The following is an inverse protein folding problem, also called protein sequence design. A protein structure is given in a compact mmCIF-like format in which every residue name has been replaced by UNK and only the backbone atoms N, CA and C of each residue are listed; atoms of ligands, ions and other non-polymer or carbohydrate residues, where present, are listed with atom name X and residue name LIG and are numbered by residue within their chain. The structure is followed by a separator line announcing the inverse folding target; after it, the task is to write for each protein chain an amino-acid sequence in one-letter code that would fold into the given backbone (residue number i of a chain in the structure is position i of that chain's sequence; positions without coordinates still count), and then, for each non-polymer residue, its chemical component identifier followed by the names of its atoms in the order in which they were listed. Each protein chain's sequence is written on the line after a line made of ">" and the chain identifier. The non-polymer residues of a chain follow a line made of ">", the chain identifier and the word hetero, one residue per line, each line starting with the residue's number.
data_IF_257806574491
#
_entry.id   IF_257806574491
#
_cell.length_a   1.000
_cell.length_b   1.000
_cell.length_c   1.000
_cell.angle_alpha   90.00
_cell.angle_beta   90.00
_cell.angle_gamma   90.00
#
_symmetry.space_group_name_H-M   'P 1'
#
loop_
_entity.id
_entity.type
_entity.pdbx_description
1 polymer ?
#
# COMPACT_ATOMS: atom_id res chain seq x y z
N UNK A 1 -26.84 -44.54 21.98
CA UNK A 1 -25.46 -43.89 21.39
C UNK A 1 -25.63 -42.71 21.28
N UNK A 2 -24.88 -41.75 21.59
CA UNK A 2 -24.52 -40.41 21.76
C UNK A 2 -23.59 -40.56 19.96
N UNK A 3 -24.17 -39.64 19.63
CA UNK A 3 -23.05 -38.69 18.37
C UNK A 3 -23.79 -38.11 17.26
N UNK A 4 -24.06 -36.77 17.24
CA UNK A 4 -23.31 -35.99 16.17
C UNK A 4 -24.26 -34.46 16.29
N UNK A 5 -23.47 -33.68 16.85
CA UNK A 5 -23.80 -32.11 16.92
C UNK A 5 -22.51 -31.71 16.64
N UNK A 6 -21.79 -31.67 15.92
CA UNK A 6 -20.49 -30.10 15.94
C UNK A 6 -19.89 -30.64 13.99
N UNK A 7 -20.91 -29.22 13.54
CA UNK A 7 -20.08 -29.12 11.66
C UNK A 7 -20.86 -27.51 11.83
N UNK A 8 -21.02 -26.34 12.64
CA UNK A 8 -21.43 -25.20 12.23
C UNK A 8 -20.91 -24.36 13.02
N UNK A 9 -20.25 -24.38 14.04
CA UNK A 9 -19.14 -23.56 14.83
C UNK A 9 -17.92 -23.29 14.23
N UNK A 10 -16.83 -23.59 13.02
CA UNK A 10 -15.87 -23.57 12.76
C UNK A 10 -15.28 -22.64 11.57
N UNK A 11 -16.60 -22.31 11.04
CA UNK A 11 -16.29 -21.36 10.19
C UNK A 11 -16.18 -20.70 10.15
N UNK A 12 -16.81 -19.83 11.45
CA UNK A 12 -16.54 -18.35 11.65
C UNK A 12 -15.49 -17.65 12.19
N UNK A 13 -14.78 -19.23 13.13
CA UNK A 13 -13.08 -18.47 13.35
C UNK A 13 -11.97 -18.59 12.82
N UNK A 14 -12.35 -18.82 11.45
CA UNK A 14 -11.67 -18.93 10.24
C UNK A 14 -11.07 -17.48 9.92
N UNK A 15 -12.63 -16.63 9.98
CA UNK A 15 -12.48 -15.61 8.83
C UNK A 15 -11.73 -14.26 9.73
N UNK A 16 -12.49 -14.62 11.31
CA UNK A 16 -11.32 -13.45 12.50
C UNK A 16 -9.53 -13.61 12.67
N UNK A 17 -9.66 -14.62 12.17
CA UNK A 17 -7.65 -15.36 12.05
C UNK A 17 -7.28 -14.77 11.06
N UNK A 18 -7.86 -15.01 9.85
CA UNK A 18 -7.31 -14.26 8.52
C UNK A 18 -6.86 -12.99 8.60
N UNK A 19 -8.26 -11.90 9.31
CA UNK A 19 -8.48 -10.64 9.41
C UNK A 19 -6.84 -10.07 10.39
N UNK A 20 -7.22 -10.79 11.47
CA UNK A 20 -6.13 -10.56 12.82
C UNK A 20 -4.52 -10.75 12.36
N UNK A 21 -4.44 -11.52 11.27
CA UNK A 21 -2.84 -11.57 11.07
C UNK A 21 -2.51 -10.62 9.96
N UNK A 22 -3.18 -9.79 9.02
CA UNK A 22 -3.26 -9.02 8.12
C UNK A 22 -2.82 -7.86 8.91
N UNK A 23 -4.19 -7.51 9.97
CA UNK A 23 -3.86 -6.35 10.91
C UNK A 23 -2.56 -6.29 11.62
N UNK A 24 -1.49 -7.72 12.20
CA UNK A 24 -0.55 -7.67 13.11
C UNK A 24 0.56 -6.94 11.98
N UNK A 25 0.51 -7.75 11.05
CA UNK A 25 1.83 -7.50 9.68
C UNK A 25 1.81 -5.69 9.96
N UNK A 26 0.06 -5.15 9.48
CA UNK A 26 0.06 -3.98 9.05
C UNK A 26 0.94 -2.95 11.08
N UNK A 27 0.52 -3.66 11.67
CA UNK A 27 0.78 -2.72 13.06
C UNK A 27 2.40 -2.51 13.22
N UNK A 28 2.86 -4.36 12.93
CA UNK A 28 4.22 -3.97 12.75
C UNK A 28 5.21 -3.44 11.85
N UNK A 29 4.63 -2.95 10.58
CA UNK A 29 5.16 -2.46 9.67
C UNK A 29 5.48 -0.88 9.78
N UNK A 30 4.16 -0.49 10.44
CA UNK A 30 3.93 0.89 11.37
C UNK A 30 4.79 1.05 12.21
N UNK A 31 5.74 0.06 13.23
CA UNK A 31 6.33 -0.09 14.47
C UNK A 31 8.07 0.48 14.16
N UNK A 32 8.21 0.34 12.75
CA UNK A 32 9.63 0.76 12.35
C UNK A 32 9.50 2.28 11.84
N UNK A 33 10.15 2.77 13.03
CA UNK A 33 10.44 4.01 13.53
C UNK A 33 10.78 4.70 11.81
N UNK A 34 10.55 6.32 11.81
CA UNK A 34 10.50 6.70 10.72
C UNK A 34 12.55 6.66 10.48
N UNK A 35 12.71 6.09 9.60
CA UNK A 35 14.49 5.94 9.48
C UNK A 35 15.06 6.98 9.66
N UNK A 36 15.36 7.89 10.82
CA UNK A 36 16.54 8.85 10.75
C UNK A 36 17.45 7.74 11.30
N UNK A 37 17.92 7.01 10.45
CA UNK A 37 19.48 6.93 10.58
C UNK A 37 20.11 5.78 9.42
N UNK A 38 21.01 6.78 8.62
CA UNK A 38 21.26 6.58 7.74
C UNK A 38 20.89 6.12 6.27
N UNK A 39 20.64 7.46 5.77
CA UNK A 39 20.62 7.76 4.04
C UNK A 39 21.81 7.17 4.07
N UNK A 40 21.74 5.49 3.43
CA UNK A 40 23.03 4.64 2.93
C UNK A 40 23.11 5.37 1.69
N UNK A 41 24.19 6.53 1.45
CA UNK A 41 24.56 6.46 0.10
C UNK A 41 24.35 5.83 -1.00
N UNK A 42 23.90 4.38 -0.92
CA UNK A 42 23.55 3.48 -1.65
C UNK A 42 23.14 4.38 -3.18
N UNK A 43 23.92 4.76 -3.95
CA UNK A 43 23.40 4.49 -5.73
C UNK A 43 21.99 4.22 -5.51
N UNK A 44 21.16 4.67 -5.48
CA UNK A 44 19.82 5.09 -5.83
C UNK A 44 19.84 3.76 -7.44
N UNK A 45 18.97 2.46 -7.20
CA UNK A 45 19.15 1.83 -8.84
C UNK A 45 18.05 2.91 -9.81
N UNK A 46 18.55 3.53 -11.43
CA UNK A 46 17.64 4.09 -11.66
C UNK A 46 16.57 3.41 -12.54
N UNK A 47 15.72 3.04 -11.94
CA UNK A 47 14.31 2.75 -12.33
C UNK A 47 13.31 3.11 -12.95
N UNK A 48 13.62 4.65 -12.53
CA UNK A 48 12.89 6.02 -13.37
C UNK A 48 12.98 5.63 -14.65
N UNK A 49 14.93 6.00 -15.42
CA UNK A 49 15.66 5.92 -15.94
C UNK A 49 14.75 4.74 -17.29
N UNK A 50 15.17 3.34 -16.77
CA UNK A 50 14.93 1.79 -17.26
C UNK A 50 12.95 2.18 -17.71
N UNK A 51 12.09 2.58 -16.33
CA UNK A 51 10.98 2.88 -17.07
C UNK A 51 10.74 4.00 -17.93
N UNK A 52 10.92 4.88 -18.04
CA UNK A 52 10.80 5.87 -19.24
C UNK A 52 11.42 5.37 -20.30
N UNK A 53 12.76 4.69 -20.45
CA UNK A 53 13.03 4.19 -21.75
C UNK A 53 12.65 2.96 -22.14
N UNK A 54 11.89 2.14 -21.07
CA UNK A 54 11.37 1.13 -21.92
C UNK A 54 10.23 1.23 -22.45
N UNK A 55 9.27 2.34 -21.52
CA UNK A 55 8.11 2.74 -22.03
C UNK A 55 8.01 4.08 -22.98
N UNK A 56 9.23 4.20 -23.55
CA UNK A 56 9.47 5.42 -24.72
C UNK A 56 8.74 6.68 -24.58
N UNK A 57 8.85 7.26 -23.33
CA UNK A 57 8.15 8.06 -22.83
C UNK A 57 8.73 9.39 -23.55
N UNK A 58 8.00 10.06 -24.04
CA UNK A 58 8.58 11.63 -24.63
C UNK A 58 9.32 13.13 -23.36
N UNK A 59 10.08 13.84 -23.64
CA UNK A 59 10.73 14.65 -22.63
C UNK A 59 9.63 15.39 -22.06
N UNK A 60 8.04 15.81 -22.87
CA UNK A 60 6.84 16.14 -22.61
C UNK A 60 5.88 15.86 -21.58
N UNK A 61 5.76 14.24 -21.43
CA UNK A 61 5.31 12.91 -21.37
C UNK A 61 5.82 13.03 -20.29
N UNK A 62 7.03 12.95 -19.71
CA UNK A 62 8.45 12.54 -18.11
C UNK A 62 7.78 13.85 -17.65
N UNK A 63 8.03 15.14 -17.99
CA UNK A 63 7.60 16.55 -17.22
C UNK A 63 6.25 15.78 -16.70
N UNK A 64 5.19 15.82 -17.37
CA UNK A 64 3.71 15.68 -16.94
C UNK A 64 3.76 14.60 -15.90
N UNK A 65 4.40 13.53 -15.87
CA UNK A 65 4.49 12.29 -15.01
C UNK A 65 4.69 13.06 -13.64
N UNK A 66 6.49 13.36 -13.94
CA UNK A 66 6.88 14.00 -12.89
C UNK A 66 6.01 15.11 -11.54
N UNK A 67 5.29 15.86 -12.63
CA UNK A 67 4.63 16.76 -11.81
C UNK A 67 2.90 16.04 -11.08
N UNK A 68 2.87 15.48 -12.07
CA UNK A 68 1.12 14.31 -11.86
C UNK A 68 2.30 13.56 -10.11
N UNK A 69 3.02 12.67 -10.52
CA UNK A 69 3.85 11.86 -9.11
C UNK A 69 3.95 12.95 -8.40
N UNK A 70 4.40 14.30 -7.65
CA UNK A 70 4.71 15.30 -7.45
C UNK A 70 3.24 15.41 -6.43
N UNK A 71 2.04 15.92 -7.45
CA UNK A 71 1.02 15.97 -6.89
C UNK A 71 0.02 14.84 -5.96
N UNK A 72 0.42 13.78 -6.49
CA UNK A 72 0.11 12.28 -5.68
C UNK A 72 0.91 12.63 -4.76
N UNK A 73 2.20 12.67 -4.11
CA UNK A 73 2.84 12.18 -3.58
C UNK A 73 2.06 13.66 -2.22
N UNK A 74 1.47 15.11 -2.33
CA UNK A 74 1.13 16.04 -1.51
C UNK A 74 -0.15 15.33 -1.42
N UNK A 75 -1.18 14.58 -2.11
CA UNK A 75 -2.63 14.36 -1.61
C UNK A 75 -2.39 13.21 -0.78
N UNK A 76 -1.10 12.17 -0.63
CA UNK A 76 -1.22 11.36 -0.28
C UNK A 76 -0.64 11.25 1.33
N UNK A 77 0.21 11.97 1.31
CA UNK A 77 0.90 12.52 2.75
C UNK A 77 0.06 12.88 4.09
N UNK A 78 -0.77 13.40 3.87
CA UNK A 78 -2.01 13.57 4.63
C UNK A 78 -2.93 12.12 4.99
N UNK A 79 -3.25 11.46 4.12
CA UNK A 79 -3.79 10.24 4.52
C UNK A 79 -2.71 9.33 5.12
N UNK A 80 -1.79 8.93 4.69
CA UNK A 80 -0.74 8.33 4.97
C UNK A 80 -0.51 8.47 6.49
N UNK A 81 -0.23 10.06 6.74
CA UNK A 81 0.03 10.25 8.24
C UNK A 81 -1.18 10.07 8.93
N UNK A 82 -2.00 10.22 8.79
CA UNK A 82 -3.43 9.71 9.75
C UNK A 82 -3.14 8.27 9.87
N UNK A 83 -3.25 7.41 8.87
CA UNK A 83 -3.22 6.04 9.39
C UNK A 83 -2.01 5.68 10.05
N UNK A 84 -0.79 5.96 10.16
CA UNK A 84 -0.05 6.32 10.72
C UNK A 84 0.08 6.37 12.37
N UNK A 85 -1.01 7.45 12.47
CA UNK A 85 -1.13 8.22 14.14
C UNK A 85 -2.00 7.09 14.79
N UNK A 86 -3.15 6.89 13.43
CA UNK A 86 -4.07 5.42 14.28
C UNK A 86 -3.67 4.12 14.94
N UNK A 87 -2.58 3.89 13.96
CA UNK A 87 -1.99 2.84 14.53
C UNK A 87 -0.76 2.90 15.58
N UNK A 88 -0.66 4.05 15.52
CA UNK A 88 0.45 4.83 17.10
C UNK A 88 -0.93 4.42 17.90
N UNK A 89 -1.86 5.06 18.20
CA UNK A 89 -3.17 5.23 18.85
C UNK A 89 -3.43 3.98 18.79
N UNK A 90 -3.69 3.11 18.58
CA UNK A 90 -4.14 1.52 18.65
C UNK A 90 -2.83 1.06 19.84
N UNK A 91 -1.92 1.08 19.45
CA UNK A 91 -0.79 0.43 20.56
C UNK A 91 -1.15 1.20 21.94
N UNK A 92 -1.03 2.45 21.41
CA UNK A 92 -1.70 3.12 23.48
C UNK A 92 -2.12 2.68 23.79
N UNK A 93 -3.26 2.21 23.22
CA UNK A 93 -5.00 1.80 23.79
C UNK A 93 -4.28 0.19 24.16
N UNK A 94 -3.69 -0.59 23.41
CA UNK A 94 -3.37 -2.16 24.20
C UNK A 94 -2.72 -2.12 25.38
N UNK A 95 -1.68 -0.80 25.32
CA UNK A 95 -0.64 -0.46 26.44
C UNK A 95 -1.58 0.32 27.85
N UNK A 96 -2.88 0.94 27.28
CA UNK A 96 -3.21 1.42 28.42
C UNK A 96 -4.12 0.56 29.82
N UNK A 97 -4.33 1.24 30.59
CA UNK A 97 -4.54 0.42 31.86
C UNK A 97 -6.42 0.40 32.01
N UNK A 98 -7.17 0.85 30.77
CA UNK A 98 -8.50 0.94 30.23
C UNK A 98 -9.19 -1.04 30.35
N UNK A 99 -10.42 -0.81 30.25
CA UNK A 99 -11.35 -1.88 30.40
C UNK A 99 -11.07 -2.63 28.99
N UNK A 100 -11.12 -3.69 28.69
CA UNK A 100 -10.69 -4.46 27.55
C UNK A 100 -12.05 -4.79 26.48
N UNK A 101 -13.16 -4.24 26.70
CA UNK A 101 -14.05 -3.73 26.28
C UNK A 101 -13.88 -2.31 25.82
N UNK A 102 -13.39 -1.04 26.39
CA UNK A 102 -12.77 0.16 26.06
C UNK A 102 -11.93 -0.06 24.79
N UNK A 103 -11.00 -0.84 25.41
CA UNK A 103 -9.95 -1.49 23.94
C UNK A 103 -10.63 -1.33 22.95
N UNK A 104 -11.81 -2.60 22.73
CA UNK A 104 -11.56 -3.27 21.51
C UNK A 104 -12.89 -2.32 20.54
N UNK A 105 -13.85 -1.00 21.62
CA UNK A 105 -14.33 -0.67 21.17
C UNK A 105 -13.74 0.61 20.20
N UNK A 106 -12.21 0.99 21.13
CA UNK A 106 -12.06 2.14 20.12
C UNK A 106 -11.02 1.88 19.62
N UNK A 107 -9.98 0.30 19.40
CA UNK A 107 -9.23 -0.27 18.54
C UNK A 107 -10.49 -0.36 17.02
N UNK A 108 -11.41 -0.74 17.20
CA UNK A 108 -12.43 -1.28 15.97
C UNK A 108 -12.90 0.11 15.46
N UNK A 109 -13.22 1.25 15.93
CA UNK A 109 -13.87 2.29 15.50
C UNK A 109 -12.23 2.64 14.55
N UNK A 110 -10.80 3.01 15.47
CA UNK A 110 -9.79 3.37 14.22
C UNK A 110 -9.41 2.91 13.22
N UNK A 111 -10.13 0.55 13.64
CA UNK A 111 -9.37 -0.10 12.24
C UNK A 111 -10.39 0.31 11.24
N UNK A 112 -11.65 0.80 11.61
CA UNK A 112 -12.65 1.26 10.58
C UNK A 112 -12.30 2.27 9.49
N UNK A 113 -12.10 3.38 10.12
CA UNK A 113 -11.09 4.52 10.02
C UNK A 113 -10.05 4.37 8.65
N UNK A 114 -8.61 3.31 9.62
CA UNK A 114 -8.21 3.03 8.84
C UNK A 114 -8.22 2.21 7.15
N UNK A 115 -9.11 1.68 7.19
CA UNK A 115 -10.04 0.85 6.11
C UNK A 115 -10.36 2.05 5.23
N UNK A 116 -10.88 2.79 5.53
CA UNK A 116 -11.49 4.11 5.02
C UNK A 116 -10.58 4.88 4.02
N UNK A 117 -9.02 5.15 4.87
CA UNK A 117 -7.97 6.39 4.23
C UNK A 117 -7.58 5.17 3.89
N UNK A 118 -7.46 4.13 3.71
CA UNK A 118 -6.92 2.97 2.48
C UNK A 118 -7.37 3.00 1.38
N UNK A 119 -8.32 2.63 1.50
CA UNK A 119 -9.51 2.66 -0.01
C UNK A 119 -9.60 4.36 -0.09
N UNK A 120 -9.50 5.27 0.32
CA UNK A 120 -8.68 6.86 0.30
C UNK A 120 -7.88 7.02 -0.65
N UNK A 121 -6.54 6.53 -0.25
CA UNK A 121 -5.04 6.24 -0.70
C UNK A 121 -5.20 5.07 -2.19
N UNK A 122 -5.75 4.26 -2.21
CA UNK A 122 -6.06 3.69 -3.60
C UNK A 122 -6.40 4.26 -4.16
N UNK A 123 -7.71 4.94 -4.06
CA UNK A 123 -8.15 5.67 -5.25
C UNK A 123 -7.49 7.20 -5.59
N UNK A 124 -6.77 7.61 -5.12
CA UNK A 124 -5.83 8.84 -5.22
C UNK A 124 -4.52 7.96 -6.45
N UNK A 125 -4.12 6.58 -5.88
CA UNK A 125 -3.32 6.30 -6.39
C UNK A 125 -4.25 6.10 -8.02
N UNK A 126 -5.29 5.34 -8.37
CA UNK A 126 -5.84 5.00 -9.15
C UNK A 126 -6.15 6.39 -10.44
N UNK A 127 -6.67 7.08 -9.49
CA UNK A 127 -6.90 8.44 -10.20
C UNK A 127 -5.97 9.01 -10.77
N UNK A 128 -4.46 9.02 -10.44
CA UNK A 128 -3.21 9.81 -11.16
C UNK A 128 -2.52 8.55 -11.88
N UNK A 129 -3.05 7.06 -11.68
CA UNK A 129 -2.75 6.57 -12.65
C UNK A 129 -3.40 6.42 -14.05
N UNK A 130 -4.92 6.82 -13.86
CA UNK A 130 -5.91 6.94 -15.28
C UNK A 130 -5.18 8.07 -15.66
N UNK A 131 -4.52 9.27 -15.04
CA UNK A 131 -4.36 10.64 -15.81
C UNK A 131 -2.89 10.11 -16.60
N UNK A 132 -2.34 9.27 -15.91
CA UNK A 132 -0.86 9.04 -16.50
C UNK A 132 -1.09 8.27 -17.96
N UNK A 133 -2.00 6.76 -17.28
CA UNK A 133 -2.04 6.02 -18.75
C UNK A 133 -3.31 6.89 -20.41
N UNK A 134 -3.59 7.65 -19.64
CA UNK A 134 -4.60 8.56 -20.62
C UNK A 134 -3.62 9.33 -21.21
N UNK A 135 -2.32 9.93 -20.79
CA UNK A 135 -1.25 10.91 -21.73
C UNK A 135 -0.67 9.72 -22.37
N UNK A 136 -0.55 8.91 -22.61
CA UNK A 136 0.25 7.63 -23.52
C UNK A 136 0.09 7.76 -24.65
N UNK A 137 0.33 6.78 -25.44
CA UNK A 137 -0.33 6.03 -27.17
C UNK A 137 -0.68 4.92 -26.95
N UNK A 138 -1.09 4.68 -27.86
CA UNK A 138 -1.73 2.92 -27.58
C UNK A 138 -0.61 1.81 -27.83
N UNK A 139 0.58 2.40 -28.36
CA UNK A 139 1.87 1.64 -27.96
C UNK A 139 2.72 1.56 -26.71
N UNK A 140 2.27 2.81 -26.72
CA UNK A 140 2.73 2.83 -24.89
C UNK A 140 2.45 1.77 -24.00
N UNK A 141 0.88 2.50 -24.16
CA UNK A 141 -0.07 1.59 -22.91
C UNK A 141 0.22 -0.02 -23.39
N UNK A 142 -0.15 -0.30 -24.34
CA UNK A 142 0.20 -1.90 -24.66
C UNK A 142 1.49 -2.42 -23.83
N UNK A 143 2.66 -1.74 -24.37
CA UNK A 143 4.10 -1.49 -23.20
C UNK A 143 3.93 -1.90 -21.99
N UNK A 144 3.10 -1.14 -21.02
CA UNK A 144 2.88 -0.82 -20.03
C UNK A 144 2.36 -1.64 -19.21
N UNK A 145 1.11 -2.62 -20.08
CA UNK A 145 0.35 -3.58 -20.00
C UNK A 145 1.26 -5.07 -19.71
N UNK A 146 2.18 -5.15 -21.14
CA UNK A 146 3.42 -6.38 -20.70
C UNK A 146 4.31 -6.14 -19.81
N UNK A 147 4.50 -5.21 -19.68
CA UNK A 147 5.35 -4.37 -17.72
C UNK A 147 4.88 -4.86 -16.75
N UNK A 148 3.42 -4.37 -16.82
CA UNK A 148 2.24 -5.19 -15.71
C UNK A 148 2.65 -6.76 -15.19
N UNK A 149 2.02 -7.65 -16.59
CA UNK A 149 2.35 -9.22 -16.19
C UNK A 149 3.56 -9.34 -16.56
N UNK A 150 4.28 -9.40 -16.93
CA UNK A 150 6.13 -9.76 -16.21
C UNK A 150 6.18 -9.39 -15.04
N UNK A 151 5.51 -7.97 -14.33
CA UNK A 151 5.74 -7.89 -12.54
C UNK A 151 4.77 -8.77 -11.76
N UNK A 152 4.32 -9.80 -12.76
CA UNK A 152 3.57 -10.88 -11.87
C UNK A 152 3.79 -11.95 -11.66
N UNK A 153 4.69 -12.19 -12.55
CA UNK A 153 5.62 -13.53 -13.10
C UNK A 153 6.94 -12.97 -11.87
N UNK A 154 7.12 -12.15 -11.13
CA UNK A 154 8.13 -11.21 -10.41
C UNK A 154 9.34 -10.74 -11.39
N UNK A 155 9.33 -10.58 -12.73
CA UNK A 155 10.30 -9.92 -13.73
C UNK A 155 10.07 -8.25 -13.44
N UNK A 156 11.29 -7.48 -13.64
CA UNK A 156 11.15 -6.34 -13.26
C UNK A 156 11.41 -5.39 -15.06
N UNK A 157 11.63 -4.33 -15.04
CA UNK A 157 12.28 -3.48 -16.31
C UNK A 157 13.41 -2.89 -15.22
N UNK A 158 13.59 -2.95 -14.66
CA UNK A 158 14.92 -2.42 -13.64
C UNK A 158 16.12 -3.60 -13.05
N UNK A 159 16.87 -3.69 -13.56
CA UNK A 159 18.35 -4.16 -13.22
C UNK A 159 17.95 -4.68 -11.29
N UNK A 160 17.73 -3.16 -11.01
CA UNK A 160 17.86 -4.05 -9.12
C UNK A 160 16.68 -4.86 -8.62
N UNK A 161 15.46 -5.60 -9.53
CA UNK A 161 14.77 -5.96 -9.47
C UNK A 161 13.08 -5.82 -8.82
N UNK A 162 13.67 -4.01 -8.39
CA UNK A 162 12.90 -3.30 -7.31
C UNK A 162 11.69 -2.92 -8.81
N UNK A 163 10.42 -3.18 -8.37
CA UNK A 163 9.59 -2.95 -9.06
C UNK A 163 8.57 -1.44 -8.70
N UNK A 164 9.52 -0.37 -8.57
CA UNK A 164 8.94 0.84 -8.06
C UNK A 164 8.01 1.85 -8.61
N UNK A 165 8.04 1.47 -10.40
CA UNK A 165 7.32 2.30 -10.80
C UNK A 165 6.29 1.91 -11.84
N UNK A 166 5.64 0.38 -10.97
CA UNK A 166 4.37 -0.08 -11.80
C UNK A 166 3.37 -0.02 -11.06
#
# INVERSE_FOLDING_TARGET
>A
MKKFLFSCGLALTIMFSIANISFANELQYYDIKPANEQQTTVKRCPCKKHFVEHLGLTKEQVKFFDTNRKAQAKELKPVNTKIRENYKQIKEIKASGISDEQKVEKITKLKEENSKLKEKSANIKVKYNEKFEKSLTDEQLKTLEHMRELKKQGKSCCPCGKNRYY
#
